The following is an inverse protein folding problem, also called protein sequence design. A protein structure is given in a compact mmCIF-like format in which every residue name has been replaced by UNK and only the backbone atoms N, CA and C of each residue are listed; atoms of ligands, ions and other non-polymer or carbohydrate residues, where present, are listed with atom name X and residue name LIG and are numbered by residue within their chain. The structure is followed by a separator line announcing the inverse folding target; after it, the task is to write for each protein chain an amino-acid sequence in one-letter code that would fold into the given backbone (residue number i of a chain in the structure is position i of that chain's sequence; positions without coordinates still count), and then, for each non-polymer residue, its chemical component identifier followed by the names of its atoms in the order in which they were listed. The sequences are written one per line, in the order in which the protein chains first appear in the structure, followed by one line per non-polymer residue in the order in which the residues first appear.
data_IF_772874804911
#
_entry.id   IF_772874804911
#
_cell.length_a   1.000
_cell.length_b   1.000
_cell.length_c   1.000
_cell.angle_alpha   90.00
_cell.angle_beta   90.00
_cell.angle_gamma   90.00
#
_symmetry.space_group_name_H-M   'P 1'
#
loop_
_entity.id
_entity.type
_entity.pdbx_description
1 polymer ?
#
# COMPACT_ATOMS: atom_id res chain seq x y z
N UNK A 1 3.78 6.08 -5.41
CA UNK A 1 4.93 6.82 -4.47
C UNK A 1 6.33 5.57 -4.44
N UNK A 2 7.13 5.92 -4.97
CA UNK A 2 7.46 6.43 -6.10
C UNK A 2 6.47 5.79 -7.37
N UNK A 3 6.44 6.90 -8.82
CA UNK A 3 5.85 6.64 -9.81
C UNK A 3 6.62 5.24 -10.48
N UNK A 4 7.63 5.06 -10.19
CA UNK A 4 8.17 3.42 -10.74
C UNK A 4 7.31 2.12 -10.36
N UNK A 5 7.34 2.86 -8.54
CA UNK A 5 6.91 1.60 -7.87
C UNK A 5 5.20 1.14 -8.22
N UNK A 6 4.54 2.62 -9.07
CA UNK A 6 3.25 2.51 -8.81
C UNK A 6 3.01 1.72 -10.71
N UNK A 7 4.08 1.84 -11.33
CA UNK A 7 4.52 1.25 -12.65
C UNK A 7 4.29 -0.37 -12.71
N UNK A 8 5.03 -0.79 -11.69
CA UNK A 8 5.54 -2.01 -11.53
C UNK A 8 3.98 -2.72 -10.35
N UNK A 9 3.31 -2.37 -9.53
CA UNK A 9 2.04 -2.39 -9.30
C UNK A 9 1.48 -2.66 -10.03
N UNK A 10 1.27 -2.07 -11.17
CA UNK A 10 -0.15 -1.98 -12.42
C UNK A 10 0.55 -3.45 -13.46
N UNK A 11 1.97 -3.16 -13.58
CA UNK A 11 2.52 -4.82 -14.48
C UNK A 11 2.28 -5.85 -13.52
N UNK A 12 1.77 -6.00 -12.72
CA UNK A 12 1.91 -6.93 -11.62
C UNK A 12 0.77 -7.62 -11.65
N UNK A 13 -0.30 -6.43 -11.95
CA UNK A 13 -1.39 -6.62 -11.68
C UNK A 13 -1.82 -7.08 -13.17
N UNK A 14 -1.18 -6.96 -13.93
CA UNK A 14 -1.89 -7.33 -15.87
C UNK A 14 -1.19 -9.03 -15.69
N UNK A 15 0.88 -9.41 -15.41
CA UNK A 15 0.88 -10.37 -15.27
C UNK A 15 0.39 -11.09 -14.74
N UNK A 16 -0.20 -11.40 -13.41
CA UNK A 16 -0.76 -12.22 -12.56
C UNK A 16 -2.28 -12.70 -12.95
N UNK A 17 -2.71 -11.79 -13.94
CA UNK A 17 -4.35 -11.46 -14.41
C UNK A 17 -4.11 -12.65 -15.53
N UNK A 18 -4.48 -14.15 -15.42
CA UNK A 18 -4.63 -15.07 -16.15
C UNK A 18 -5.56 -14.90 -16.53
N UNK A 19 -5.84 -14.58 -18.16
CA UNK A 19 -7.03 -14.69 -19.04
C UNK A 19 -6.76 -14.25 -20.37
N UNK A 20 -7.64 -14.36 -21.35
CA UNK A 20 -7.81 -14.30 -22.42
C UNK A 20 -7.45 -13.75 -23.74
N UNK A 21 -8.56 -12.28 -22.72
CA UNK A 21 -8.90 -11.56 -23.97
C UNK A 21 -8.45 -9.94 -23.02
N UNK A 22 -8.41 -8.63 -23.75
CA UNK A 22 -8.27 -7.48 -22.67
C UNK A 22 -9.52 -7.34 -21.86
N UNK A 23 -10.80 -7.36 -22.57
CA UNK A 23 -12.05 -7.47 -21.95
C UNK A 23 -11.85 -7.99 -20.22
N UNK A 24 -11.33 -9.33 -20.22
CA UNK A 24 -11.31 -9.98 -19.14
C UNK A 24 -10.69 -9.67 -17.98
N UNK A 25 -9.50 -8.39 -18.13
CA UNK A 25 -8.60 -8.28 -17.23
C UNK A 25 -9.45 -6.90 -16.07
N UNK A 26 -8.59 -7.20 -14.86
CA UNK A 26 -8.83 -6.15 -13.70
C UNK A 26 -9.19 -4.87 -13.84
N UNK A 27 -10.30 -3.81 -14.30
CA UNK A 27 -10.40 -2.56 -14.29
C UNK A 27 -9.68 -1.67 -13.12
N UNK A 28 -8.73 -1.07 -13.81
CA UNK A 28 -8.09 -0.54 -12.54
C UNK A 28 -7.99 0.93 -12.84
N UNK A 29 -8.13 1.66 -11.58
CA UNK A 29 -8.16 3.01 -11.80
C UNK A 29 -6.50 3.19 -10.49
N UNK A 30 -5.91 4.06 -11.75
CA UNK A 30 -4.52 4.79 -10.75
C UNK A 30 -4.53 6.09 -10.68
N UNK A 31 -4.46 6.44 -9.09
CA UNK A 31 -4.00 7.86 -8.63
C UNK A 31 -2.24 7.80 -8.78
N UNK A 32 -1.35 8.41 -9.56
CA UNK A 32 -0.34 8.57 -9.57
C UNK A 32 0.17 10.04 -9.34
N UNK A 33 0.27 10.30 -8.00
CA UNK A 33 0.54 11.69 -7.11
C UNK A 33 1.60 11.87 -6.57
N UNK A 34 2.74 12.19 -7.56
CA UNK A 34 3.90 12.23 -6.78
C UNK A 34 3.98 13.53 -5.79
N UNK A 35 3.17 14.89 -6.10
CA UNK A 35 3.29 15.83 -5.18
C UNK A 35 3.05 15.58 -3.57
N UNK A 36 2.55 14.75 -3.63
CA UNK A 36 2.47 14.11 -2.13
C UNK A 36 4.16 13.77 -0.98
N UNK A 37 3.88 15.04 -0.28
CA UNK A 37 5.06 14.90 0.67
C UNK A 37 5.43 13.51 1.30
N UNK A 38 6.91 13.89 1.64
CA UNK A 38 7.70 12.25 2.10
C UNK A 38 7.16 12.02 3.15
N UNK A 39 6.93 10.72 3.13
CA UNK A 39 6.30 9.95 4.17
C UNK A 39 7.52 9.87 5.27
N UNK A 40 8.80 9.67 4.74
CA UNK A 40 9.70 9.31 5.76
C UNK A 40 10.41 10.06 6.60
N UNK A 41 10.25 11.49 5.96
CA UNK A 41 10.50 12.57 5.99
C UNK A 41 9.34 13.55 7.95
N UNK A 42 8.66 13.11 7.17
CA UNK A 42 7.23 13.42 8.14
C UNK A 42 7.54 12.49 9.50
N UNK A 43 7.46 10.86 8.78
CA UNK A 43 7.36 9.95 10.24
C UNK A 43 8.71 10.39 11.14
N UNK A 44 9.48 11.06 10.41
CA UNK A 44 10.97 11.39 10.73
C UNK A 44 11.19 12.70 11.52
N UNK A 45 9.78 13.53 11.93
CA UNK A 45 9.70 14.72 12.18
C UNK A 45 10.54 16.14 11.36
N UNK A 46 10.68 15.78 9.78
CA UNK A 46 11.55 16.80 9.15
C UNK A 46 10.74 17.08 8.00
N UNK A 47 9.55 16.56 7.99
CA UNK A 47 8.69 17.11 6.60
C UNK A 47 7.21 17.56 6.94
N UNK A 48 6.70 18.08 5.91
CA UNK A 48 5.41 18.37 6.08
C UNK A 48 4.39 17.28 6.11
N UNK A 49 3.40 17.20 6.55
CA UNK A 49 2.52 15.79 6.61
C UNK A 49 1.22 15.84 5.56
N UNK A 50 1.73 14.46 4.73
CA UNK A 50 0.97 13.91 3.38
C UNK A 50 -0.30 13.96 3.91
N UNK A 51 -1.14 13.55 5.31
CA UNK A 51 -2.15 12.96 4.87
C UNK A 51 -3.41 13.79 4.14
N UNK A 52 -3.28 14.46 4.53
CA UNK A 52 -4.99 15.16 3.36
C UNK A 52 -4.44 15.02 1.87
N UNK A 53 -3.37 15.37 1.82
CA UNK A 53 -3.09 14.59 0.14
C UNK A 53 -3.51 12.98 -0.14
N UNK A 54 -2.83 11.82 0.87
CA UNK A 54 -2.95 11.27 0.59
C UNK A 54 -4.67 10.30 0.98
N UNK A 55 -5.28 11.04 2.09
CA UNK A 55 -6.93 10.80 1.71
C UNK A 55 -7.69 11.78 0.66
N UNK A 56 -7.14 12.84 -0.18
CA UNK A 56 -7.42 13.35 -1.71
C UNK A 56 -7.56 12.23 -2.41
N UNK A 57 -6.23 11.92 -2.46
CA UNK A 57 -5.95 10.75 -3.26
C UNK A 57 -7.16 9.33 -3.31
N UNK A 58 -7.27 9.30 -2.02
CA UNK A 58 -7.79 7.57 -1.99
C UNK A 58 -9.89 8.04 -2.21
N UNK A 59 -10.13 9.52 -1.72
CA UNK A 59 -11.02 9.53 -2.37
C UNK A 59 -11.52 10.11 -3.70
N UNK A 60 -10.67 10.13 -4.76
CA UNK A 60 -10.05 10.22 -6.06
C UNK A 60 -10.35 8.94 -6.89
N UNK A 61 -10.24 8.00 -6.22
CA UNK A 61 -9.97 6.63 -6.76
C UNK A 61 -11.36 6.17 -5.91
N UNK A 62 -12.30 6.62 -4.80
CA UNK A 62 -13.53 6.05 -4.84
C UNK A 62 -14.47 6.61 -5.58
N UNK A 63 -14.54 8.14 -5.74
CA UNK A 63 -15.31 9.06 -6.75
C UNK A 63 -15.42 8.44 -7.81
N UNK A 64 -13.82 8.05 -8.67
CA UNK A 64 -13.56 7.12 -9.65
C UNK A 64 -14.54 5.83 -9.96
N UNK A 65 -15.20 5.33 -8.91
CA UNK A 65 -15.71 3.98 -8.57
C UNK A 65 -14.86 3.02 -8.43
N UNK A 66 -13.52 2.83 -7.81
CA UNK A 66 -13.08 1.99 -7.35
C UNK A 66 -13.51 1.62 -6.39
N UNK A 67 -13.41 0.14 -5.74
CA UNK A 67 -14.44 -1.04 -5.06
C UNK A 67 -13.26 -1.44 -3.52
N UNK A 68 -12.09 -1.12 -4.05
CA UNK A 68 -10.86 -1.33 -3.04
C UNK A 68 -9.57 -0.83 -3.43
N UNK A 69 -9.13 -0.15 -2.06
CA UNK A 69 -7.41 0.54 -2.40
C UNK A 69 -6.42 0.12 -2.08
N UNK A 70 -5.11 -0.07 -2.94
CA UNK A 70 -3.69 -1.19 -2.59
C UNK A 70 -3.34 0.31 -2.92
N UNK A 71 -1.84 0.42 -2.16
CA UNK A 71 -0.57 1.21 -2.40
C UNK A 71 0.40 0.63 -2.73
N UNK A 72 0.84 0.70 -3.57
CA UNK A 72 2.48 0.51 -4.00
C UNK A 72 3.55 1.50 -2.83
N UNK A 73 3.35 1.61 -1.64
CA UNK A 73 4.30 2.01 -0.95
C UNK A 73 4.31 2.06 0.38
N UNK A 74 5.25 0.98 1.20
CA UNK A 74 5.26 0.65 2.38
C UNK A 74 5.10 1.77 3.62
N UNK A 75 5.73 2.98 3.60
CA UNK A 75 5.32 3.73 4.15
C UNK A 75 4.27 4.66 4.61
N UNK A 76 3.48 4.90 3.40
CA UNK A 76 2.22 4.87 3.31
C UNK A 76 1.43 4.49 4.22
N UNK A 77 1.55 3.13 4.34
CA UNK A 77 0.92 2.50 5.40
C UNK A 77 0.33 2.89 6.76
N UNK A 78 1.49 3.96 7.41
CA UNK A 78 1.32 4.50 8.22
C UNK A 78 0.14 5.27 8.39
N UNK A 79 -0.12 5.81 7.64
CA UNK A 79 -1.60 6.80 7.43
C UNK A 79 -2.60 5.76 6.88
N UNK A 80 -2.83 4.25 6.84
CA UNK A 80 -3.86 3.52 6.66
C UNK A 80 -5.13 3.72 7.37
N UNK A 81 -4.99 3.87 8.24
CA UNK A 81 -6.13 4.31 9.47
C UNK A 81 -6.68 5.32 9.20
N UNK A 82 -6.14 6.68 8.76
CA UNK A 82 -6.73 7.72 8.62
C UNK A 82 -7.23 8.03 7.14
N UNK A 83 -6.96 6.98 6.10
CA UNK A 83 -7.04 6.88 4.90
C UNK A 83 -8.40 5.84 5.06
N UNK A 84 -8.63 4.97 6.15
CA UNK A 84 -9.41 3.84 5.76
C UNK A 84 -11.04 4.49 6.79
N UNK A 85 -10.53 5.74 7.41
CA UNK A 85 -11.54 6.41 8.15
C UNK A 85 -11.88 7.14 6.80
N UNK A 86 -11.49 8.05 6.25
CA UNK A 86 -11.77 9.16 5.32
C UNK A 86 -12.29 7.99 3.87
N UNK A 87 -12.86 7.09 3.96
CA UNK A 87 -13.43 5.95 2.36
C UNK A 87 -14.57 4.83 2.92
N UNK A 88 -15.37 4.99 2.43
CA UNK A 88 -16.31 3.68 2.64
C UNK A 88 -15.80 2.24 2.10
N UNK A 89 -14.54 2.27 1.16
CA UNK A 89 -14.41 1.27 0.58
C UNK A 89 -12.92 0.74 1.71
N UNK A 90 -12.73 -0.48 1.30
CA UNK A 90 -11.65 -1.13 2.13
C UNK A 90 -10.05 -1.03 1.54
N UNK A 91 -9.22 -0.31 2.20
CA UNK A 91 -7.89 -0.30 2.00
C UNK A 91 -6.76 -1.85 2.48
N UNK A 92 -6.45 -2.51 1.58
CA UNK A 92 -5.76 -3.16 1.87
C UNK A 92 -4.43 -3.26 2.42
N UNK A 93 -4.19 -3.50 3.33
CA UNK A 93 -2.66 -3.30 3.96
C UNK A 93 -1.64 -4.31 3.66
N UNK A 94 -0.59 -3.59 3.50
CA UNK A 94 0.61 -4.19 2.56
C UNK A 94 1.07 -4.97 3.38
N UNK A 95 1.55 -5.41 4.69
CA UNK A 95 2.76 -6.02 6.13
C UNK A 95 0.98 -7.01 6.17
N UNK A 96 -0.32 -6.78 5.94
CA UNK A 96 -0.96 -8.22 6.02
C UNK A 96 -0.96 -9.07 5.37
N UNK A 97 -1.07 -8.62 3.78
CA UNK A 97 -0.88 -9.57 2.96
C UNK A 97 0.06 -10.23 2.99
N UNK A 98 1.38 -9.73 3.15
CA UNK A 98 2.39 -10.15 2.98
C UNK A 98 2.42 -11.43 3.71
N UNK A 99 2.01 -10.87 5.13
CA UNK A 99 1.88 -12.20 6.18
C UNK A 99 1.53 -13.35 5.81
N UNK A 100 0.04 -12.84 5.44
CA UNK A 100 -0.84 -13.66 5.08
C UNK A 100 -0.39 -15.22 3.95
N UNK A 101 0.23 -14.08 2.96
CA UNK A 101 0.84 -14.78 1.96
C UNK A 101 2.48 -15.91 2.06
N UNK A 102 2.90 -15.32 3.40
CA UNK A 102 4.13 -16.30 4.20
C UNK A 102 3.78 -17.32 4.65
N UNK A 103 2.82 -17.08 5.95
CA UNK A 103 1.78 -18.09 6.40
C UNK A 103 1.11 -18.77 5.36
N UNK A 104 0.85 -18.91 4.19
CA UNK A 104 0.71 -19.60 3.44
C UNK A 104 1.38 -20.35 2.44
N UNK A 105 2.78 -19.74 2.07
CA UNK A 105 3.40 -20.82 1.37
C UNK A 105 5.19 -20.65 1.61
N UNK A 106 5.12 -20.27 2.78
CA UNK A 106 6.54 -20.50 3.56
C UNK A 106 6.13 -20.93 5.22
N UNK A 107 5.17 -21.03 5.45
CA UNK A 107 5.01 -21.95 6.98
C UNK A 107 5.87 -23.24 7.35
N UNK A 108 6.27 -23.82 8.10
CA UNK A 108 6.66 -22.81 9.41
C UNK A 108 7.74 -22.06 8.98
N UNK A 109 7.81 -20.71 9.36
CA UNK A 109 9.08 -20.19 9.65
C UNK A 109 8.70 -19.46 10.97
N UNK A 110 10.33 -19.26 11.67
CA UNK A 110 10.90 -18.69 13.32
C UNK A 110 11.27 -17.79 13.24
N UNK A 111 11.58 -17.20 11.97
CA UNK A 111 12.42 -15.34 12.03
C UNK A 111 12.12 -14.62 10.37
N UNK A 112 11.24 -13.77 10.71
CA UNK A 112 11.72 -12.65 9.32
C UNK A 112 12.43 -11.72 9.12
N UNK A 113 13.28 -11.71 7.84
CA UNK A 113 14.05 -10.47 7.78
C UNK A 113 13.35 -9.44 7.48
N UNK A 114 12.94 -8.22 8.12
CA UNK A 114 12.85 -7.24 7.00
C UNK A 114 13.53 -5.75 6.77
N UNK A 115 13.17 -6.17 5.05
CA UNK A 115 14.45 -4.99 4.65
C UNK A 115 13.53 -4.06 4.15
N UNK A 116 13.56 -2.84 4.46
CA UNK A 116 12.57 -1.61 4.28
C UNK A 116 13.32 -0.32 4.51
N UNK A 117 12.87 0.86 4.22
CA UNK A 117 14.20 2.46 4.68
C UNK A 117 13.12 2.28 5.95
N UNK A 118 14.33 3.29 6.80
CA UNK A 118 13.97 3.64 7.77
C UNK A 118 12.63 4.15 8.34
N UNK A 119 11.93 4.87 7.55
CA UNK A 119 10.62 5.22 7.75
C UNK A 119 9.57 3.99 8.16
N UNK A 120 9.48 2.88 7.54
CA UNK A 120 8.90 1.61 7.49
C UNK A 120 9.19 1.59 8.79
N UNK A 121 10.96 0.79 8.74
CA UNK A 121 11.06 -0.02 10.55
C UNK A 121 10.62 0.87 11.37
N UNK A 122 11.22 2.45 11.59
CA UNK A 122 10.44 3.39 12.79
C UNK A 122 8.99 3.27 12.78
N UNK A 123 8.15 3.21 11.78
CA UNK A 123 6.54 3.34 11.33
C UNK A 123 6.34 2.24 12.33
N UNK A 124 6.96 0.97 12.20
CA UNK A 124 6.24 -0.67 13.28
C UNK A 124 5.57 -1.45 11.68
N UNK A 125 5.50 -0.72 10.63
CA UNK A 125 4.33 -1.25 9.36
C UNK A 125 5.03 -2.36 9.72
N UNK A 126 5.75 -3.24 9.37
CA UNK A 126 5.77 -4.74 9.21
C UNK A 126 5.66 -5.71 10.77
N UNK A 127 6.69 -4.50 11.58
CA UNK A 127 7.21 -5.04 13.14
C UNK A 127 5.47 -5.52 13.96
N UNK A 128 4.61 -4.73 14.02
CA UNK A 128 3.37 -4.93 14.89
C UNK A 128 2.28 -6.02 14.31
N UNK A 129 2.39 -5.76 13.20
CA UNK A 129 1.59 -7.23 12.40
C UNK A 129 2.24 -8.18 12.40
N UNK A 130 3.64 -8.49 12.56
CA UNK A 130 4.75 -9.84 12.58
C UNK A 130 4.26 -10.33 14.24
N UNK A 131 4.41 -8.95 14.93
CA UNK A 131 4.49 -9.57 16.56
C UNK A 131 2.99 -10.18 17.13
N UNK A 132 2.32 -9.58 16.57
CA UNK A 132 0.79 -9.92 17.02
C UNK A 132 0.21 -11.00 16.39
N UNK A 133 0.85 -12.15 15.71
CA UNK A 133 0.40 -13.26 15.37
C UNK A 133 1.55 -14.21 15.03
#
# INVERSE_FOLDING_TARGET
MGPQATLDLYQRIIDLTSVNTDQEHIPVLIDSYPQIEDRTAFILGKGPDPTNKLIESAQRLEKGGAQAIIMACNTAHYFADSIQNATNIPLLHIAEVTLSNLKKSFSPFTTIAVLATDGTQKAGIYQDVLEAN
#
